data_IF_296352766726
#
_entry.id   IF_296352766726
#
_cell.length_a   1.000
_cell.length_b   1.000
_cell.length_c   1.000
_cell.angle_alpha   90.00
_cell.angle_beta   90.00
_cell.angle_gamma   90.00
#
_symmetry.space_group_name_H-M   'P 1'
#
loop_
_entity.id
_entity.type
_entity.pdbx_description
1 polymer ?
#
# COMPACT_ATOMS: atom_id res chain seq x y z
N UNK A 1 -23.38 -7.05 -6.09
CA UNK A 1 -23.13 -5.50 -5.47
C UNK A 1 -22.74 -5.31 -3.96
N UNK A 2 -23.17 -6.47 -2.92
CA UNK A 2 -22.16 -6.51 -2.12
C UNK A 2 -20.45 -6.62 -1.92
N UNK A 3 -20.20 -7.58 -2.24
CA UNK A 3 -19.02 -7.52 -2.82
C UNK A 3 -17.84 -6.56 -2.94
N UNK A 4 -18.34 -5.47 -3.93
CA UNK A 4 -17.32 -4.61 -4.26
C UNK A 4 -17.37 -3.27 -3.04
N UNK A 5 -17.88 -3.65 -2.20
CA UNK A 5 -17.54 -2.30 -0.74
C UNK A 5 -16.68 -3.57 0.16
N UNK A 6 -16.70 -4.74 0.15
CA UNK A 6 -15.30 -5.15 0.87
C UNK A 6 -14.08 -5.53 0.51
N UNK A 7 -14.30 -5.36 -1.18
CA UNK A 7 -12.97 -5.39 -2.13
C UNK A 7 -11.98 -3.86 -1.98
N UNK A 8 -13.14 -2.61 -1.52
CA UNK A 8 -12.90 -1.71 -1.35
C UNK A 8 -12.33 -1.37 -0.28
N UNK A 9 -12.36 -2.23 0.62
CA UNK A 9 -11.88 -2.06 2.00
C UNK A 9 -10.10 -2.55 1.93
N UNK A 10 -9.99 -3.61 1.30
CA UNK A 10 -8.13 -3.99 0.84
C UNK A 10 -7.43 -2.81 0.19
N UNK A 11 -8.14 -2.10 -0.41
CA UNK A 11 -7.70 -1.06 -1.30
C UNK A 11 -7.34 -0.16 -0.08
N UNK A 12 -7.99 0.38 0.97
CA UNK A 12 -7.67 1.46 2.08
C UNK A 12 -7.17 1.01 3.07
N UNK A 13 -6.63 -0.26 3.17
CA UNK A 13 -6.24 -0.88 4.58
C UNK A 13 -4.45 -1.00 3.98
N UNK A 14 -4.46 -1.70 2.68
CA UNK A 14 -2.95 -1.26 2.12
C UNK A 14 -2.26 0.01 1.69
N UNK A 15 -3.02 0.77 1.30
CA UNK A 15 -2.87 2.13 0.98
C UNK A 15 -2.44 2.85 3.04
N UNK A 16 -3.24 2.51 4.09
CA UNK A 16 -2.82 2.91 5.42
C UNK A 16 -1.41 2.13 5.78
N UNK A 17 -1.40 0.79 5.40
CA UNK A 17 -0.24 0.39 5.92
C UNK A 17 0.75 0.79 4.71
N UNK A 18 0.76 1.02 3.88
CA UNK A 18 2.21 1.71 3.41
C UNK A 18 2.66 3.03 4.33
N UNK A 19 1.31 4.10 4.07
CA UNK A 19 1.42 5.32 4.88
C UNK A 19 2.00 4.97 6.45
N UNK A 20 1.52 3.75 7.17
CA UNK A 20 2.00 3.91 8.58
C UNK A 20 3.49 3.37 8.16
N UNK A 21 4.31 2.29 7.58
CA UNK A 21 5.32 1.99 6.98
C UNK A 21 6.47 3.28 7.18
N UNK A 22 5.59 4.55 5.86
CA UNK A 22 6.31 5.41 5.46
C UNK A 22 6.74 5.98 7.13
N UNK A 23 5.62 6.94 7.39
CA UNK A 23 5.16 7.31 8.64
C UNK A 23 6.58 6.68 9.79
N UNK A 24 6.20 5.60 9.92
CA UNK A 24 7.49 5.05 10.99
C UNK A 24 9.39 5.21 10.40
N UNK A 25 9.57 5.02 8.97
CA UNK A 25 10.50 5.84 8.12
C UNK A 25 10.91 7.25 9.05
N UNK A 26 9.96 8.01 8.14
CA UNK A 26 9.62 9.04 8.62
C UNK A 26 10.55 9.80 9.99
N UNK A 27 9.44 9.20 10.72
CA UNK A 27 10.01 9.75 12.18
C UNK A 27 11.06 9.53 12.78
N UNK A 28 11.70 8.02 12.34
CA UNK A 28 13.14 7.48 12.70
C UNK A 28 13.99 8.25 12.04
N UNK A 29 14.19 9.10 10.99
CA UNK A 29 15.13 9.35 9.67
C UNK A 29 15.50 8.90 9.00
N UNK A 30 15.09 7.48 8.59
CA UNK A 30 15.44 6.61 7.57
C UNK A 30 15.06 6.86 6.62
N UNK A 31 13.91 7.22 6.33
CA UNK A 31 12.90 7.92 4.89
C UNK A 31 13.91 8.49 3.43
N UNK A 32 14.41 7.30 2.58
CA UNK A 32 14.89 7.19 1.39
C UNK A 32 14.73 6.69 0.45
N UNK A 33 14.55 6.95 -0.52
CA UNK A 33 14.19 5.63 -1.71
C UNK A 33 14.79 4.63 -1.68
N UNK A 34 15.37 4.03 -0.63
CA UNK A 34 15.56 2.77 -1.05
C UNK A 34 14.94 2.25 0.07
N UNK A 35 14.39 2.66 1.25
CA UNK A 35 13.35 2.09 2.45
C UNK A 35 11.70 2.47 1.96
N UNK A 36 11.72 3.69 0.64
CA UNK A 36 10.46 4.05 0.57
C UNK A 36 10.38 2.86 -0.34
N UNK A 37 11.15 2.41 -1.42
CA UNK A 37 10.50 1.10 -2.10
C UNK A 37 10.35 0.30 -1.33
N UNK A 38 11.18 0.13 -0.47
CA UNK A 38 11.24 -1.67 0.47
C UNK A 38 10.05 -1.78 1.22
N UNK A 39 9.61 -0.27 1.47
CA UNK A 39 8.10 -0.36 2.17
C UNK A 39 7.07 -0.39 1.58
N UNK A 40 7.02 0.25 0.32
CA UNK A 40 6.48 -0.46 -0.74
C UNK A 40 6.10 -1.59 -1.04
N UNK A 41 7.40 -2.26 -1.27
CA UNK A 41 7.30 -4.03 -1.92
C UNK A 41 6.68 -4.97 -0.57
N UNK A 42 7.08 -4.37 0.32
CA UNK A 42 6.56 -5.03 1.57
C UNK A 42 5.30 -4.87 2.07
N UNK A 43 4.57 -3.70 1.41
CA UNK A 43 2.69 -3.68 1.42
C UNK A 43 2.19 -4.19 0.51
N UNK A 44 3.19 -4.66 -0.34
CA UNK A 44 2.52 -5.54 -2.28
C UNK A 44 2.67 -6.86 -1.50
N UNK A 45 3.91 -7.32 -1.40
CA UNK A 45 3.85 -8.86 -0.55
C UNK A 45 3.54 -8.77 0.33
N UNK A 46 2.71 -7.97 1.53
CA UNK A 46 1.59 -8.81 2.33
C UNK A 46 0.39 -8.44 1.76
N UNK A 47 -0.20 -7.84 0.60
CA UNK A 47 -1.43 -7.75 0.14
C UNK A 47 -1.80 -9.24 -0.44
N UNK A 48 -0.93 -9.58 -1.35
CA UNK A 48 -0.79 -11.20 -1.51
C UNK A 48 -0.77 -12.03 -0.67
N UNK A 49 -0.22 -11.73 0.82
CA UNK A 49 -0.77 -13.20 1.64
C UNK A 49 -1.85 -12.41 2.17
N UNK A 50 -2.42 -11.83 2.16
CA UNK A 50 -3.68 -11.65 2.50
C UNK A 50 -4.93 -12.17 1.42
N UNK A 51 -4.89 -11.68 0.65
CA UNK A 51 -5.31 -12.45 -1.00
C UNK A 51 -5.06 -14.05 -0.68
N UNK A 52 -4.25 -14.84 -0.41
CA UNK A 52 -4.00 -16.24 -0.12
C UNK A 52 -4.31 -16.71 1.50
N UNK A 53 -4.74 -15.65 2.17
CA UNK A 53 -5.52 -16.08 3.09
C UNK A 53 -6.94 -15.90 3.15
N UNK A 54 -7.22 -15.58 2.47
CA UNK A 54 -8.62 -15.01 1.56
C UNK A 54 -9.16 -16.59 1.30
N UNK A 55 -8.27 -17.10 0.40
CA UNK A 55 -8.74 -18.42 -0.21
C UNK A 55 -9.10 -19.41 0.49
N UNK A 56 -8.46 -19.38 2.00
CA UNK A 56 -8.91 -20.36 2.63
C UNK A 56 -9.91 -19.67 3.66
N UNK A 57 -10.93 -18.83 3.09
CA UNK A 57 -12.47 -18.19 4.37
C UNK A 57 -13.22 -18.93 3.20
N UNK A 58 -14.29 -19.71 3.70
CA UNK A 58 -15.00 -20.16 2.80
C UNK A 58 -16.44 -19.17 2.55
N UNK A 59 -16.93 -18.31 1.74
CA UNK A 59 -17.73 -17.53 0.99
C UNK A 59 -17.41 -16.00 0.06
N UNK A 60 -15.89 -16.78 0.05
CA UNK A 60 -14.78 -15.40 -0.53
C UNK A 60 -14.54 -15.70 -2.13
N UNK A 61 -14.57 -15.24 -2.82
CA UNK A 61 -14.33 -15.39 -4.05
C UNK A 61 -12.99 -14.07 -4.72
N UNK A 62 -11.63 -15.41 -4.35
CA UNK A 62 -10.54 -14.73 -4.97
C UNK A 62 -10.51 -14.80 -5.97
N UNK A 63 -10.66 -13.23 -6.70
CA UNK A 63 -10.37 -12.56 -8.14
C UNK A 63 -9.31 -12.31 -8.09
N UNK A 64 -8.47 -12.50 -9.51
CA UNK A 64 -6.78 -12.08 -10.06
C UNK A 64 -7.19 -10.32 -9.96
N UNK A 65 -8.36 -9.96 -10.45
CA UNK A 65 -8.68 -9.06 -10.72
C UNK A 65 -8.52 -7.78 -9.56
N UNK A 66 -8.31 -8.27 -8.60
CA UNK A 66 -8.93 -7.50 -7.12
C UNK A 66 -7.45 -7.58 -6.27
N UNK A 67 -6.50 -8.19 -6.80
CA UNK A 67 -5.04 -8.08 -6.66
C UNK A 67 -4.16 -6.94 -7.59
N UNK A 68 -5.17 -6.56 -8.84
CA UNK A 68 -4.66 -5.73 -9.36
C UNK A 68 -4.99 -4.42 -8.83
N UNK A 69 -6.16 -4.33 -8.41
CA UNK A 69 -7.12 -3.11 -7.85
C UNK A 69 -6.23 -2.60 -6.46
N UNK A 70 -5.61 -3.80 -5.63
CA UNK A 70 -4.67 -3.35 -4.33
C UNK A 70 -3.66 -3.18 -4.85
N UNK A 71 -2.61 -3.17 -5.67
CA UNK A 71 -1.54 -2.94 -6.50
C UNK A 71 -1.31 -1.63 -6.92
N UNK A 72 -2.70 -0.92 -7.41
CA UNK A 72 -2.80 0.34 -7.79
C UNK A 72 -2.99 1.31 -6.91
N UNK A 73 -3.88 0.95 -5.69
CA UNK A 73 -3.79 1.88 -4.65
C UNK A 73 -2.68 2.44 -3.80
N UNK A 74 -1.65 1.08 -4.00
CA UNK A 74 -0.32 1.06 -3.38
C UNK A 74 0.69 2.10 -4.42
N UNK A 75 0.37 1.94 -5.31
CA UNK A 75 1.60 2.54 -6.19
C UNK A 75 0.93 4.59 -6.14
N UNK A 76 -0.40 4.64 -6.30
CA UNK A 76 -1.25 5.94 -6.12
C UNK A 76 -0.85 6.95 -5.00
N UNK A 77 -0.73 5.88 -3.57
CA UNK A 77 -0.15 6.60 -2.48
C UNK A 77 1.67 6.43 -2.51
N UNK A 78 2.03 5.71 -2.63
CA UNK A 78 3.47 5.87 -2.75
C UNK A 78 4.03 7.04 -4.12
N UNK A 79 3.42 7.29 -5.32
CA UNK A 79 4.00 8.24 -6.07
C UNK A 79 3.32 9.47 -5.42
N UNK A 80 1.97 9.76 -4.62
CA UNK A 80 1.72 10.92 -3.83
C UNK A 80 2.84 11.09 -3.00
N UNK A 81 3.05 10.45 -1.74
CA UNK A 81 4.01 10.88 -0.89
C UNK A 81 5.54 11.18 -1.45
N UNK A 82 5.49 10.18 -2.21
CA UNK A 82 7.11 10.88 -3.38
C UNK A 82 7.31 11.99 -3.84
N UNK A 83 6.21 12.84 -4.33
CA UNK A 83 6.31 14.00 -4.70
C UNK A 83 6.25 14.90 -3.42
N UNK A 84 5.08 14.76 -3.05
CA UNK A 84 5.23 15.94 -1.50
C UNK A 84 6.61 15.31 -0.61
N UNK A 85 7.41 14.66 -0.75
CA UNK A 85 8.96 14.49 0.04
C UNK A 85 9.81 15.12 -0.86
N UNK A 86 9.18 14.79 -2.21
CA UNK A 86 10.47 15.77 -2.67
C UNK A 86 10.17 17.26 -2.66
N UNK A 87 9.51 18.06 -3.19
CA UNK A 87 8.91 19.07 -3.22
C UNK A 87 9.74 19.71 -1.87
N UNK A 88 9.37 19.24 -0.68
CA UNK A 88 10.03 19.39 0.70
C UNK A 88 11.15 19.28 1.17
N UNK A 89 12.04 18.68 0.03
CA UNK A 89 13.75 18.53 0.15
C UNK A 89 13.58 19.90 -0.39
N UNK A 90 13.21 20.18 -1.99
CA UNK A 90 13.77 21.33 -2.85
C UNK A 90 13.53 22.34 -1.89
N UNK A 91 11.95 23.07 -0.85
CA UNK A 91 11.87 24.17 -0.08
C UNK A 91 12.86 24.24 0.75
N UNK A 92 13.92 23.63 1.28
CA UNK A 92 14.97 23.49 2.37
C UNK A 92 16.20 23.88 2.16
N UNK A 93 16.35 23.77 0.71
CA UNK A 93 17.53 24.00 -0.09
C UNK A 93 17.80 25.21 -0.61
#
# INVERSE_FOLDING_TARGET
MFSFVWEAFHFIEFAILYLLLAAALIANKRYHSLTDLAAMIATILYAFIDEIHQFYVPGRSFSQLDLVKDMAGIIVAWTVLGKFYLEKQEEKD
#
